data_IF_729683533720
#
_entry.id   IF_729683533720
#
_cell.length_a   1.000
_cell.length_b   1.000
_cell.length_c   1.000
_cell.angle_alpha   90.00
_cell.angle_beta   90.00
_cell.angle_gamma   90.00
#
_symmetry.space_group_name_H-M   'P 1'
#
loop_
_entity.id
_entity.type
_entity.pdbx_description
1 polymer ?
#
# COMPACT_ATOMS: atom_id res chain seq x y z
N UNK A 1 33.39 -27.86 23.83
CA UNK A 1 33.83 -26.93 25.10
C UNK A 1 34.07 -25.87 23.98
N UNK A 2 33.13 -24.52 23.66
CA UNK A 2 33.47 -23.04 23.63
C UNK A 2 32.71 -22.11 24.30
N UNK A 3 32.76 -21.54 25.49
CA UNK A 3 32.76 -20.32 26.11
C UNK A 3 31.91 -19.27 25.55
N UNK A 4 31.19 -18.90 25.82
CA UNK A 4 30.10 -17.61 25.50
C UNK A 4 30.25 -17.05 27.34
N UNK A 5 30.97 -15.75 27.31
CA UNK A 5 30.81 -15.00 28.46
C UNK A 5 29.72 -14.00 27.66
N UNK A 6 29.27 -13.42 29.24
CA UNK A 6 28.65 -12.33 29.45
C UNK A 6 27.20 -11.57 29.59
N UNK A 7 26.70 -12.35 30.57
CA UNK A 7 25.39 -11.59 30.61
C UNK A 7 25.76 -10.21 31.66
N UNK A 8 25.32 -8.88 31.26
CA UNK A 8 25.46 -7.80 31.87
C UNK A 8 23.98 -6.73 31.67
N UNK A 9 23.56 -6.07 32.38
CA UNK A 9 22.05 -5.68 32.89
C UNK A 9 21.09 -5.27 31.86
N UNK A 10 20.16 -5.60 31.08
CA UNK A 10 19.18 -4.86 30.34
C UNK A 10 17.56 -5.05 31.04
N UNK A 11 17.94 -5.52 32.75
CA UNK A 11 16.32 -5.07 33.10
C UNK A 11 16.37 -4.05 34.04
N UNK A 12 17.46 -3.21 34.54
CA UNK A 12 17.50 -1.93 34.63
C UNK A 12 16.91 -0.56 34.23
N UNK A 13 17.24 -0.70 33.02
CA UNK A 13 16.59 0.30 32.02
C UNK A 13 15.36 0.27 31.43
N UNK A 14 14.96 -0.94 31.32
CA UNK A 14 13.55 -1.38 30.90
C UNK A 14 12.21 -0.86 32.43
N UNK A 15 12.73 -1.30 33.32
CA UNK A 15 11.74 -1.22 34.32
C UNK A 15 11.84 0.77 34.51
N UNK A 16 12.86 1.55 34.34
CA UNK A 16 12.98 3.09 34.71
C UNK A 16 12.00 3.68 33.35
N UNK A 17 12.10 2.89 31.90
CA UNK A 17 11.51 3.35 31.43
C UNK A 17 9.92 2.87 31.46
N UNK A 18 9.52 2.03 31.88
CA UNK A 18 8.20 1.43 32.23
C UNK A 18 7.27 2.62 33.33
N UNK A 19 8.00 2.84 34.26
CA UNK A 19 7.39 3.58 35.45
C UNK A 19 7.74 5.33 35.01
N UNK A 20 8.30 5.99 34.16
CA UNK A 20 8.22 7.20 33.51
C UNK A 20 7.26 7.14 32.66
N UNK A 21 7.38 6.42 31.78
CA UNK A 21 5.61 5.96 30.41
C UNK A 21 4.20 5.74 31.25
N UNK A 22 4.25 4.84 32.23
CA UNK A 22 2.87 4.72 32.96
C UNK A 22 2.46 6.04 34.22
N UNK A 23 3.57 6.97 34.61
CA UNK A 23 2.96 8.24 35.15
C UNK A 23 3.04 9.51 33.88
N UNK A 24 3.46 9.19 32.77
CA UNK A 24 3.20 10.05 31.57
C UNK A 24 1.80 9.64 30.78
N UNK A 25 1.22 8.51 30.92
CA UNK A 25 0.10 8.45 30.62
C UNK A 25 -0.98 8.55 31.30
N UNK A 26 -1.23 8.79 32.81
CA UNK A 26 -1.41 9.48 33.75
C UNK A 26 -1.60 10.93 33.70
N UNK A 27 -0.78 11.40 32.23
CA UNK A 27 -1.17 13.19 32.57
C UNK A 27 -0.26 13.82 33.72
N UNK A 28 0.46 13.12 34.26
CA UNK A 28 1.55 13.79 35.38
C UNK A 28 2.63 13.47 35.25
N UNK A 29 3.95 14.12 34.29
CA UNK A 29 4.61 14.05 34.34
C UNK A 29 5.31 14.87 32.69
N UNK A 30 6.86 14.87 32.98
CA UNK A 30 7.46 15.22 31.56
C UNK A 30 7.40 13.83 30.84
N UNK A 31 6.90 14.16 29.46
CA UNK A 31 7.49 12.78 28.38
C UNK A 31 8.47 12.36 28.77
N UNK A 32 9.03 10.71 28.37
CA UNK A 32 9.79 10.41 28.65
C UNK A 32 10.80 11.04 27.49
N UNK A 33 10.88 11.83 25.85
CA UNK A 33 11.30 11.91 25.49
C UNK A 33 12.18 13.78 26.26
N UNK A 34 11.40 13.88 26.89
CA UNK A 34 11.60 15.50 28.22
C UNK A 34 12.82 14.78 28.94
N UNK A 35 12.48 13.56 29.47
CA UNK A 35 13.61 12.79 30.55
C UNK A 35 14.69 12.54 30.10
N UNK A 36 15.00 12.18 28.67
CA UNK A 36 16.29 11.62 28.11
C UNK A 36 16.17 12.38 27.52
N UNK A 37 16.06 13.89 27.22
CA UNK A 37 16.62 15.35 26.84
C UNK A 37 17.35 15.63 28.12
N UNK A 38 16.85 15.48 29.54
CA UNK A 38 17.28 15.66 30.29
C UNK A 38 18.43 15.37 31.37
N UNK A 39 18.96 14.00 30.91
CA UNK A 39 19.75 13.27 31.16
C UNK A 39 20.92 12.93 30.51
N UNK A 40 20.72 13.02 29.02
CA UNK A 40 21.71 13.16 28.17
C UNK A 40 22.77 14.46 28.54
N UNK A 41 23.92 13.61 28.98
CA UNK A 41 25.00 14.55 29.22
C UNK A 41 25.20 15.64 28.29
N UNK A 42 25.26 16.98 28.26
CA UNK A 42 25.32 18.11 27.72
C UNK A 42 26.52 17.98 26.99
N UNK A 43 26.29 17.94 25.82
CA UNK A 43 27.50 17.77 25.10
C UNK A 43 28.73 19.00 24.67
N UNK A 44 30.24 18.60 25.64
CA UNK A 44 31.50 19.58 25.98
C UNK A 44 31.37 20.29 24.23
N UNK A 45 31.29 21.58 24.43
CA UNK A 45 31.60 22.05 23.18
C UNK A 45 32.44 21.43 22.46
N UNK A 46 32.30 21.13 21.07
CA UNK A 46 33.31 20.70 19.84
C UNK A 46 34.57 21.33 20.37
N UNK A 47 35.51 20.54 20.39
CA UNK A 47 36.65 21.02 19.47
C UNK A 47 37.24 21.58 18.20
N UNK A 48 37.19 22.11 18.10
CA UNK A 48 37.50 22.70 16.69
C UNK A 48 38.54 22.42 16.02
N UNK A 49 38.50 21.08 14.83
CA UNK A 49 39.41 20.55 14.31
C UNK A 49 40.06 21.91 12.98
N UNK A 50 40.78 21.46 12.53
CA UNK A 50 41.45 22.64 11.87
C UNK A 50 40.02 21.74 9.67
N UNK A 51 39.17 22.36 9.69
CA UNK A 51 37.96 22.17 8.89
C UNK A 51 36.85 22.88 9.21
N UNK A 52 36.93 23.70 10.41
CA UNK A 52 35.69 24.20 10.56
C UNK A 52 34.59 25.29 9.22
N UNK A 53 33.73 24.39 8.84
CA UNK A 53 32.93 24.73 7.93
C UNK A 53 32.45 26.31 8.40
N UNK A 54 32.30 27.50 7.30
CA UNK A 54 32.42 28.99 7.96
C UNK A 54 31.34 28.95 9.17
N UNK A 55 32.04 30.03 9.81
CA UNK A 55 30.93 30.37 10.95
C UNK A 55 29.68 30.62 10.55
N UNK A 56 28.34 29.92 11.10
CA UNK A 56 27.17 30.29 10.46
C UNK A 56 26.54 32.12 10.57
N UNK A 57 27.06 32.45 11.24
CA UNK A 57 27.37 34.19 11.39
C UNK A 57 27.68 34.93 10.40
N UNK A 58 28.16 34.30 9.04
CA UNK A 58 28.92 34.97 7.91
C UNK A 58 27.74 34.98 6.45
N UNK A 59 26.57 34.74 6.85
CA UNK A 59 25.32 34.34 6.00
C UNK A 59 24.79 35.70 5.71
N UNK A 60 24.88 35.88 4.47
CA UNK A 60 24.49 37.53 4.25
C UNK A 60 23.06 37.39 4.33
N UNK A 61 22.12 38.34 4.90
CA UNK A 61 21.04 38.67 5.50
C UNK A 61 19.89 38.51 4.00
N UNK A 62 19.16 37.50 4.23
CA UNK A 62 18.22 37.00 2.92
C UNK A 62 17.37 37.89 2.82
N UNK A 63 17.24 38.73 1.30
CA UNK A 63 16.42 39.38 0.73
C UNK A 63 15.34 38.40 0.61
N UNK A 64 13.96 38.43 1.60
CA UNK A 64 13.30 37.74 1.62
C UNK A 64 12.00 37.72 0.53
N UNK A 65 11.89 39.39 -0.27
CA UNK A 65 11.21 39.59 -1.15
C UNK A 65 11.69 39.18 -2.08
N UNK A 66 12.79 39.51 -3.09
CA UNK A 66 13.46 39.04 -3.84
C UNK A 66 13.56 36.94 -4.02
N UNK A 67 13.90 36.37 -2.95
CA UNK A 67 13.80 35.43 -2.58
C UNK A 67 12.64 34.44 -3.18
N UNK A 68 11.91 35.09 -2.50
CA UNK A 68 10.08 34.47 -2.56
C UNK A 68 9.59 34.93 -4.25
N UNK A 69 9.86 35.85 -4.88
CA UNK A 69 9.56 36.28 -5.69
C UNK A 69 10.64 35.26 -7.30
N UNK A 70 11.57 34.90 -6.69
CA UNK A 70 12.23 33.90 -7.83
C UNK A 70 11.82 32.74 -7.52
N UNK A 71 11.51 32.42 -6.09
CA UNK A 71 10.33 30.41 -5.94
C UNK A 71 9.34 30.52 -6.68
N UNK A 72 8.61 31.77 -6.90
CA UNK A 72 7.43 31.88 -7.44
C UNK A 72 7.64 31.71 -9.06
N UNK A 73 8.50 31.87 -9.55
CA UNK A 73 8.81 31.77 -10.83
C UNK A 73 9.30 30.77 -11.31
N UNK A 74 9.83 29.89 -10.21
CA UNK A 74 10.16 28.20 -10.68
C UNK A 74 9.10 27.41 -11.44
N UNK A 75 9.49 26.78 -12.71
CA UNK A 75 8.45 25.54 -13.28
C UNK A 75 8.20 24.71 -12.38
N UNK A 76 7.10 23.91 -12.81
CA UNK A 76 7.16 22.46 -11.88
C UNK A 76 8.00 21.34 -12.27
N UNK A 77 8.69 21.35 -13.45
CA UNK A 77 9.46 20.27 -13.68
C UNK A 77 10.79 20.56 -12.92
N UNK A 78 11.10 21.81 -12.89
CA UNK A 78 12.67 22.18 -11.84
C UNK A 78 12.18 21.51 -10.59
N UNK A 79 10.69 21.96 -10.04
CA UNK A 79 10.35 21.32 -8.90
C UNK A 79 10.85 19.97 -8.54
N UNK A 80 10.05 19.43 -9.63
CA UNK A 80 9.98 17.77 -9.38
C UNK A 80 11.92 17.30 -9.30
N UNK A 81 12.55 17.86 -10.01
CA UNK A 81 14.54 17.39 -10.23
C UNK A 81 14.90 17.87 -8.79
N UNK A 82 16.17 17.36 -8.58
CA UNK A 82 16.66 17.13 -7.17
C UNK A 82 17.24 18.65 -6.87
N UNK A 83 17.04 20.17 -7.33
CA UNK A 83 16.70 21.16 -6.46
C UNK A 83 15.98 21.69 -5.28
N UNK A 84 15.01 20.51 -4.98
CA UNK A 84 14.45 20.16 -3.53
C UNK A 84 15.59 20.64 -2.50
N UNK A 85 16.52 20.33 -2.56
CA UNK A 85 17.36 19.86 -1.29
C UNK A 85 17.77 21.45 -1.23
N UNK A 86 18.41 22.65 -1.88
CA UNK A 86 19.05 23.70 -1.89
C UNK A 86 17.99 24.88 -1.43
N UNK A 87 16.91 24.88 -1.85
CA UNK A 87 15.57 25.56 -1.70
C UNK A 87 14.96 25.24 -0.46
N UNK A 88 14.88 24.17 0.13
CA UNK A 88 14.32 23.79 0.84
C UNK A 88 15.57 23.62 2.33
N UNK A 89 16.42 23.82 2.00
CA UNK A 89 17.75 24.40 3.28
C UNK A 89 17.43 25.87 3.35
N UNK A 90 17.21 26.82 2.47
CA UNK A 90 16.78 27.68 2.70
C UNK A 90 15.51 28.65 3.16
N UNK A 91 14.55 27.73 2.64
CA UNK A 91 13.06 27.71 3.74
C UNK A 91 13.09 26.82 5.25
N UNK A 92 13.84 25.88 5.28
CA UNK A 92 14.28 25.95 6.64
C UNK A 92 15.29 26.49 7.78
N UNK A 93 15.82 27.76 6.71
CA UNK A 93 16.91 28.59 7.78
C UNK A 93 15.76 29.82 8.15
N UNK A 94 14.05 29.61 7.87
CA UNK A 94 13.36 30.92 7.83
C UNK A 94 13.09 30.66 9.24
N UNK A 95 12.88 31.88 10.37
CA UNK A 95 12.40 31.96 11.33
C UNK A 95 10.32 32.19 11.43
N UNK A 96 9.91 32.22 12.39
CA UNK A 96 7.99 32.27 11.98
C UNK A 96 7.80 33.74 11.55
N UNK A 97 8.49 34.97 11.88
CA UNK A 97 7.79 36.07 11.64
C UNK A 97 8.36 35.98 9.83
N UNK A 98 9.51 35.58 9.65
CA UNK A 98 9.84 35.88 8.15
C UNK A 98 8.84 34.67 7.42
N UNK A 99 8.89 33.31 7.64
CA UNK A 99 7.29 32.59 7.01
C UNK A 99 6.03 33.38 7.10
N UNK A 100 5.66 33.53 8.00
CA UNK A 100 4.50 34.83 7.66
C UNK A 100 4.89 35.40 6.81
N UNK A 101 5.71 36.47 6.75
CA UNK A 101 5.68 37.45 5.66
C UNK A 101 5.88 36.64 4.19
N UNK A 102 6.79 36.04 4.34
CA UNK A 102 6.60 34.82 2.75
C UNK A 102 5.24 34.63 2.62
N UNK A 103 4.70 33.53 2.80
CA UNK A 103 2.84 33.41 3.08
C UNK A 103 2.36 34.72 2.67
N UNK A 104 2.57 36.16 2.94
CA UNK A 104 1.78 37.60 2.51
C UNK A 104 2.55 37.72 0.99
N UNK A 105 3.93 37.71 0.97
CA UNK A 105 4.21 37.94 -0.37
C UNK A 105 3.55 37.03 -1.36
N UNK A 106 3.50 36.08 -1.48
CA UNK A 106 3.45 34.74 -2.26
C UNK A 106 2.16 34.69 -2.27
N UNK A 107 0.99 35.40 -1.61
CA UNK A 107 -0.52 36.20 -1.57
C UNK A 107 -1.12 37.07 -2.58
N UNK A 108 0.08 38.12 -2.69
CA UNK A 108 0.36 39.15 -3.28
C UNK A 108 0.02 38.72 -4.62
N UNK A 109 1.04 37.64 -5.05
CA UNK A 109 1.74 37.20 -6.50
C UNK A 109 0.28 36.62 -7.35
N UNK A 110 0.20 37.21 -8.39
CA UNK A 110 -0.94 36.19 -9.11
C UNK A 110 -0.39 34.96 -10.06
N UNK A 111 0.70 34.21 -9.48
CA UNK A 111 1.11 33.00 -9.87
C UNK A 111 0.25 31.77 -9.33
N UNK A 112 -0.62 30.84 -9.76
CA UNK A 112 -1.27 30.02 -9.58
C UNK A 112 -1.06 27.93 -9.04
N UNK A 113 0.06 27.89 -9.62
CA UNK A 113 0.81 26.55 -9.28
C UNK A 113 1.55 26.63 -8.90
N UNK A 114 3.02 27.18 -8.71
CA UNK A 114 4.43 27.40 -8.08
C UNK A 114 4.01 27.59 -6.75
N UNK A 115 3.40 28.71 -6.55
CA UNK A 115 2.66 29.35 -5.24
C UNK A 115 1.98 27.96 -4.34
N UNK A 116 1.28 26.99 -5.08
CA UNK A 116 0.63 26.10 -4.13
C UNK A 116 2.33 24.99 -3.02
N UNK A 117 2.82 24.53 -3.58
CA UNK A 117 4.13 24.11 -3.40
C UNK A 117 4.84 24.33 -2.44
N UNK A 118 5.25 25.89 -2.66
CA UNK A 118 6.16 26.61 -1.68
C UNK A 118 5.15 27.08 -0.63
N UNK A 119 4.00 27.30 -0.62
CA UNK A 119 2.85 27.58 0.55
C UNK A 119 3.24 26.33 1.38
N UNK A 120 3.24 24.96 0.63
CA UNK A 120 3.33 23.52 1.32
C UNK A 120 4.46 23.40 1.90
N UNK A 121 5.46 23.88 1.74
CA UNK A 121 7.07 23.92 2.19
C UNK A 121 6.97 24.82 3.60
N UNK A 122 6.12 26.58 3.48
CA UNK A 122 6.15 27.11 4.30
C UNK A 122 5.37 26.93 5.30
N UNK A 123 4.47 25.78 5.28
CA UNK A 123 3.28 25.46 6.45
C UNK A 123 3.93 24.39 6.68
N UNK A 124 4.91 23.59 6.34
CA UNK A 124 5.70 22.60 6.94
C UNK A 124 6.58 23.16 7.93
N UNK A 125 7.41 24.30 7.48
CA UNK A 125 7.99 24.59 8.02
C UNK A 125 7.72 25.33 9.16
N UNK A 126 6.75 25.94 9.03
CA UNK A 126 6.17 26.63 10.51
C UNK A 126 5.49 25.57 11.11
N UNK A 127 5.16 24.68 10.70
CA UNK A 127 4.88 23.14 12.03
C UNK A 127 6.43 22.79 12.64
N UNK A 128 7.21 22.99 12.28
CA UNK A 128 8.84 22.41 12.40
C UNK A 128 8.78 23.44 13.67
N UNK A 129 8.31 24.32 13.62
CA UNK A 129 8.95 26.16 14.67
C UNK A 129 7.67 25.93 15.46
N UNK A 130 6.48 25.99 15.36
CA UNK A 130 5.43 26.25 16.00
C UNK A 130 3.96 25.54 15.38
N UNK A 131 3.50 23.59 15.76
CA UNK A 131 2.95 23.17 15.24
C UNK A 131 1.37 23.67 15.52
N UNK A 132 0.93 24.23 16.62
CA UNK A 132 -0.42 24.67 17.03
C UNK A 132 -0.66 25.67 16.19
N UNK A 133 0.42 27.00 16.16
CA UNK A 133 -0.05 28.15 15.54
C UNK A 133 -0.30 27.68 14.17
N UNK A 134 0.40 27.29 13.49
CA UNK A 134 0.50 26.51 12.20
C UNK A 134 -0.90 25.70 11.78
N UNK A 135 -1.36 25.31 12.44
CA UNK A 135 -2.47 24.50 12.33
C UNK A 135 -3.68 25.14 12.75
N UNK A 136 -3.24 26.33 13.71
CA UNK A 136 -4.83 27.47 13.71
C UNK A 136 -4.80 28.39 12.76
N UNK A 137 -3.47 28.65 11.86
CA UNK A 137 -3.60 29.06 10.63
C UNK A 137 -4.24 28.19 9.41
N UNK A 138 -3.67 27.49 9.09
CA UNK A 138 -4.51 26.13 8.48
C UNK A 138 -6.24 26.58 8.39
N UNK A 139 -6.26 26.63 9.85
CA UNK A 139 -8.38 26.32 10.30
C UNK A 139 -8.49 27.83 9.61
N UNK A 140 -7.91 28.85 9.23
CA UNK A 140 -8.70 29.66 8.63
C UNK A 140 -8.52 29.60 7.35
N UNK A 141 -8.13 29.12 6.64
CA UNK A 141 -7.64 28.59 5.05
C UNK A 141 -8.68 27.27 4.44
N UNK A 142 -10.07 27.48 4.48
CA UNK A 142 -11.21 26.52 3.86
C UNK A 142 -11.04 26.51 2.24
N UNK A 143 -10.64 25.15 2.38
CA UNK A 143 -10.35 24.57 1.20
C UNK A 143 -8.94 24.02 0.95
N UNK A 144 -8.20 24.66 1.75
CA UNK A 144 -6.62 24.68 1.28
C UNK A 144 -6.14 23.17 1.84
N UNK A 145 -6.48 21.99 1.88
CA UNK A 145 -6.23 20.86 2.34
C UNK A 145 -5.09 20.09 2.33
N UNK A 146 -4.28 20.36 1.49
CA UNK A 146 -2.65 19.93 1.07
C UNK A 146 -2.13 20.82 2.41
N UNK A 147 -2.20 22.22 2.37
CA UNK A 147 -1.37 23.11 3.43
C UNK A 147 -1.63 22.31 5.03
N UNK A 148 -2.61 21.91 5.25
CA UNK A 148 -2.94 21.82 6.27
C UNK A 148 -2.26 19.93 6.17
N UNK A 149 -2.75 19.61 5.58
CA UNK A 149 -1.60 18.38 5.31
C UNK A 149 -0.15 18.10 5.70
N UNK A 150 0.12 19.01 4.94
CA UNK A 150 2.13 19.27 5.10
C UNK A 150 2.16 20.08 6.33
N UNK A 151 1.52 20.79 6.91
CA UNK A 151 1.58 21.06 8.05
C UNK A 151 1.63 19.85 9.43
N UNK A 152 0.59 19.46 9.08
CA UNK A 152 0.23 17.98 9.73
C UNK A 152 0.86 17.12 9.89
N UNK A 153 1.20 16.75 8.55
CA UNK A 153 2.19 15.32 8.22
C UNK A 153 3.63 15.77 8.95
N UNK A 154 4.43 17.26 9.49
CA UNK A 154 5.29 17.45 9.70
C UNK A 154 5.71 17.40 11.52
N UNK A 155 4.11 17.92 11.66
CA UNK A 155 3.73 17.45 13.29
C UNK A 155 4.03 16.27 13.75
N UNK A 156 3.45 15.12 12.81
CA UNK A 156 2.92 14.02 13.20
C UNK A 156 4.54 13.15 13.25
N UNK A 157 5.54 13.66 12.00
CA UNK A 157 6.69 13.11 12.26
C UNK A 157 7.17 13.69 13.76
N UNK A 158 7.31 14.72 13.99
CA UNK A 158 8.30 15.33 14.78
C UNK A 158 7.63 14.59 16.57
N UNK A 159 6.78 15.09 16.74
CA UNK A 159 5.72 14.77 18.01
C UNK A 159 3.74 14.32 17.93
N UNK A 160 4.26 12.95 17.73
CA UNK A 160 3.15 12.02 17.09
C UNK A 160 2.01 12.08 18.36
N UNK A 161 2.67 11.89 19.49
CA UNK A 161 1.64 12.13 20.91
C UNK A 161 0.73 13.43 20.89
N UNK A 162 2.09 14.80 20.74
CA UNK A 162 1.44 16.30 20.51
C UNK A 162 0.21 16.67 19.60
N UNK A 163 0.38 15.55 18.43
CA UNK A 163 -0.60 15.51 17.47
C UNK A 163 -1.60 15.42 18.02
N UNK A 164 -1.58 14.18 18.76
CA UNK A 164 -2.74 13.52 18.77
C UNK A 164 -3.65 13.92 19.64
N UNK A 165 -3.23 14.90 20.89
CA UNK A 165 -3.90 15.74 21.76
C UNK A 165 -4.24 16.66 20.66
N UNK A 166 -4.00 17.09 20.04
CA UNK A 166 -4.26 18.21 19.10
C UNK A 166 -5.57 17.66 18.22
N UNK A 167 -5.49 16.56 17.79
CA UNK A 167 -6.39 15.71 17.34
C UNK A 167 -7.90 15.36 18.08
N UNK A 168 -7.76 15.11 19.29
CA UNK A 168 -9.12 14.85 20.47
C UNK A 168 -9.56 16.55 20.85
N UNK A 169 -8.82 17.53 20.64
CA UNK A 169 -9.88 18.69 20.11
C UNK A 169 -10.12 18.94 19.11
N UNK A 170 -9.87 18.74 17.73
CA UNK A 170 -9.92 19.53 16.75
C UNK A 170 -10.62 17.99 15.96
N UNK A 171 -11.33 16.99 16.34
CA UNK A 171 -11.23 15.81 15.30
C UNK A 171 -11.96 15.81 14.20
N UNK A 172 -12.81 16.89 13.67
CA UNK A 172 -12.84 17.10 12.43
C UNK A 172 -11.90 17.38 11.51
N UNK A 173 -11.85 18.31 11.81
CA UNK A 173 -10.39 19.08 10.85
C UNK A 173 -8.99 18.24 11.11
N UNK A 174 -8.78 17.37 12.03
CA UNK A 174 -7.92 16.01 11.94
C UNK A 174 -8.09 15.18 11.07
N UNK A 175 -9.66 14.76 11.13
CA UNK A 175 -9.94 13.43 10.36
C UNK A 175 -10.20 14.14 8.85
N UNK A 176 -10.42 14.94 8.56
CA UNK A 176 -10.56 15.91 7.31
C UNK A 176 -8.71 15.63 6.97
N UNK A 177 -8.06 15.86 7.56
CA UNK A 177 -6.47 16.25 7.19
C UNK A 177 -5.88 14.92 6.87
N UNK A 178 -6.91 13.37 7.26
CA UNK A 178 -6.26 11.97 7.24
C UNK A 178 -5.30 11.60 8.38
N UNK A 179 -5.16 12.73 9.48
CA UNK A 179 -4.21 12.40 10.57
C UNK A 179 -3.99 10.38 10.78
N UNK A 180 -4.81 9.92 11.17
CA UNK A 180 -5.13 8.35 11.11
C UNK A 180 -4.41 7.73 10.46
N UNK A 181 -4.29 8.43 8.99
CA UNK A 181 -3.40 7.44 8.29
C UNK A 181 -1.98 8.08 8.07
N UNK A 182 -2.14 9.25 8.68
CA UNK A 182 -0.41 9.52 8.46
C UNK A 182 0.34 9.37 9.99
N UNK A 183 -0.64 8.91 11.18
CA UNK A 183 -0.04 8.15 12.15
C UNK A 183 0.13 6.89 11.96
N UNK A 184 -0.23 5.72 11.11
CA UNK A 184 -0.35 4.76 10.88
C UNK A 184 0.67 4.57 9.87
N UNK A 185 1.04 5.42 8.75
CA UNK A 185 2.13 5.29 7.90
C UNK A 185 3.49 5.51 8.54
N UNK A 186 3.49 6.12 9.96
CA UNK A 186 4.96 6.39 10.64
C UNK A 186 4.95 5.37 11.44
N UNK A 187 3.89 4.49 11.93
CA UNK A 187 4.10 3.97 13.12
C UNK A 187 4.45 2.57 11.95
N UNK A 188 4.33 2.23 10.80
CA UNK A 188 4.25 0.70 10.29
C UNK A 188 5.74 1.33 9.27
N UNK A 189 6.64 2.19 10.08
CA UNK A 189 8.29 2.54 8.95
C UNK A 189 9.05 1.53 10.93
N UNK A 190 8.45 1.42 12.18
CA UNK A 190 8.93 0.43 12.97
C UNK A 190 8.53 -0.69 12.93
N UNK A 191 9.12 -1.30 14.15
CA UNK A 191 9.26 -2.95 14.10
C UNK A 191 7.48 -3.06 14.50
N UNK A 192 6.53 -3.91 13.56
CA UNK A 192 5.47 -4.36 13.58
C UNK A 192 4.78 -4.82 14.79
N UNK A 193 5.27 -5.53 15.94
CA UNK A 193 5.01 -5.94 17.38
C UNK A 193 5.00 -4.64 18.01
N UNK A 194 6.18 -3.76 18.03
CA UNK A 194 5.99 -1.96 18.40
C UNK A 194 4.97 -1.15 17.78
N UNK A 195 5.12 -1.22 16.60
CA UNK A 195 3.79 -0.68 16.12
C UNK A 195 2.45 -0.72 16.13
N UNK A 196 2.29 -1.95 16.42
CA UNK A 196 0.90 -2.89 17.15
C UNK A 196 0.44 -2.15 18.13
N UNK A 197 1.57 -2.07 19.10
CA UNK A 197 1.65 -1.89 20.41
C UNK A 197 1.13 -0.37 20.95
N UNK A 198 2.10 0.64 20.29
CA UNK A 198 2.11 2.24 19.99
C UNK A 198 0.83 2.12 19.29
N UNK A 199 0.26 1.75 18.46
CA UNK A 199 -0.89 2.36 17.71
C UNK A 199 -2.42 1.80 18.34
N UNK A 200 -2.37 0.87 19.79
CA UNK A 200 -3.51 0.60 20.93
C UNK A 200 -3.76 2.36 21.79
N UNK A 201 -2.62 3.26 21.50
CA UNK A 201 -2.52 4.32 22.75
C UNK A 201 -2.80 5.20 21.68
N UNK A 202 -2.61 5.24 20.13
CA UNK A 202 -2.98 6.19 19.32
C UNK A 202 -4.56 6.08 18.74
N UNK A 203 -5.36 5.26 19.28
CA UNK A 203 -6.71 5.02 19.28
C UNK A 203 -7.32 4.24 18.22
N UNK A 204 -8.14 3.68 18.19
CA UNK A 204 -8.92 2.33 17.02
C UNK A 204 -8.89 2.80 15.59
N UNK A 205 -8.62 3.93 15.03
CA UNK A 205 -8.56 3.94 13.74
C UNK A 205 -7.34 3.50 13.27
N UNK A 206 -6.60 4.65 14.11
CA UNK A 206 -4.93 4.16 13.55
C UNK A 206 -4.60 2.61 14.37
N UNK A 207 -4.99 1.58 14.66
CA UNK A 207 -4.60 0.70 15.44
C UNK A 207 -5.32 -0.30 13.89
N UNK A 208 -6.29 0.19 13.52
CA UNK A 208 -7.12 -0.38 12.43
C UNK A 208 -6.52 -0.33 11.18
N UNK A 209 -5.92 0.68 10.91
CA UNK A 209 -4.91 0.79 9.62
C UNK A 209 -4.25 0.12 9.58
N UNK A 210 -2.89 0.17 10.86
CA UNK A 210 -1.90 -0.99 11.05
C UNK A 210 -2.38 -2.27 10.78
N UNK A 211 -3.45 -3.01 11.34
CA UNK A 211 -3.83 -4.20 11.20
C UNK A 211 -4.32 -4.26 9.50
N UNK A 212 -4.50 -3.28 9.00
CA UNK A 212 -4.77 -3.62 7.55
C UNK A 212 -3.96 -3.47 6.80
N UNK A 213 -2.45 -2.75 6.67
CA UNK A 213 -1.29 -3.07 6.20
C UNK A 213 -0.31 -3.94 6.32
N UNK A 214 -0.27 -4.30 7.85
CA UNK A 214 0.96 -5.49 8.58
C UNK A 214 0.69 -6.57 7.59
N UNK A 215 -0.41 -7.15 7.14
CA UNK A 215 -0.02 -8.67 6.30
C UNK A 215 0.49 -8.12 4.72
N UNK A 216 0.28 -7.50 4.20
CA UNK A 216 1.40 -7.08 2.73
C UNK A 216 2.53 -6.73 3.49
N UNK A 217 3.16 -6.24 4.55
CA UNK A 217 4.33 -6.10 4.96
C UNK A 217 5.14 -7.04 5.21
N UNK A 218 4.66 -7.76 5.80
CA UNK A 218 4.34 -9.43 6.21
C UNK A 218 4.99 -10.53 6.37
N UNK A 219 4.26 -10.56 4.43
CA UNK A 219 4.40 -11.50 3.60
C UNK A 219 5.72 -12.48 2.82
N UNK A 220 6.76 -10.96 2.96
CA UNK A 220 7.65 -11.50 1.87
C UNK A 220 8.45 -12.63 2.40
N UNK A 221 9.35 -12.40 3.51
CA UNK A 221 9.91 -13.60 4.18
C UNK A 221 9.92 -14.60 5.15
N UNK A 222 10.12 -15.67 5.66
CA UNK A 222 10.06 -17.05 6.30
C UNK A 222 9.81 -16.46 7.57
N UNK A 223 11.00 -15.25 8.15
CA UNK A 223 10.76 -15.05 9.57
C UNK A 223 9.67 -14.25 9.42
N UNK A 224 9.39 -13.27 8.65
CA UNK A 224 8.28 -12.11 9.09
C UNK A 224 6.95 -12.64 8.79
N UNK A 225 6.56 -13.59 7.90
CA UNK A 225 5.69 -14.70 8.16
C UNK A 225 5.93 -15.36 9.78
N UNK A 226 6.55 -15.89 10.23
CA UNK A 226 6.67 -16.51 11.54
C UNK A 226 6.19 -15.40 12.80
N UNK A 227 6.92 -14.17 12.62
CA UNK A 227 6.75 -13.30 13.31
C UNK A 227 5.12 -12.82 13.48
N UNK A 228 4.55 -12.82 12.06
CA UNK A 228 2.88 -12.61 11.90
C UNK A 228 2.11 -13.49 12.44
N UNK A 229 2.52 -14.78 12.82
CA UNK A 229 2.03 -15.51 13.40
C UNK A 229 2.23 -15.20 14.98
N UNK A 230 3.02 -15.19 15.61
CA UNK A 230 2.92 -14.69 17.11
C UNK A 230 2.39 -13.02 17.13
N UNK A 231 2.20 -12.54 16.53
CA UNK A 231 1.15 -11.16 16.53
C UNK A 231 -0.23 -12.11 16.18
N UNK A 232 -0.94 -12.91 15.74
CA UNK A 232 -1.73 -13.26 15.18
C UNK A 232 -2.44 -13.72 16.79
N UNK A 233 -1.32 -14.63 17.55
CA UNK A 233 -1.62 -15.36 18.94
C UNK A 233 -1.81 -14.46 20.28
N UNK A 234 -1.57 -13.43 19.99
CA UNK A 234 -1.94 -11.83 21.17
C UNK A 234 -3.08 -11.39 20.50
N UNK A 235 -3.94 -11.50 19.69
CA UNK A 235 -4.67 -10.52 19.83
C UNK A 235 -6.52 -11.18 19.58
N UNK A 236 -7.07 -10.88 20.03
CA UNK A 236 -8.75 -11.12 20.34
C UNK A 236 -9.51 -11.68 19.20
N UNK A 237 -9.62 -12.98 19.71
CA UNK A 237 -10.34 -13.89 18.61
C UNK A 237 -10.99 -13.37 16.84
N UNK A 238 -11.86 -12.04 17.08
CA UNK A 238 -12.67 -11.72 15.63
C UNK A 238 -11.33 -10.83 15.07
N UNK A 239 -10.62 -10.21 15.65
CA UNK A 239 -9.26 -9.73 14.73
C UNK A 239 -8.40 -10.41 14.25
N UNK A 240 -8.19 -11.49 14.94
CA UNK A 240 -7.12 -13.08 14.96
C UNK A 240 -7.80 -13.14 13.26
N UNK A 241 -8.93 -14.05 13.76
CA UNK A 241 -9.86 -13.94 12.35
C UNK A 241 -9.66 -13.38 11.04
N UNK A 242 -10.32 -11.78 11.23
CA UNK A 242 -9.66 -11.00 10.12
C UNK A 242 -8.63 -10.91 9.46
N UNK A 243 -7.52 -11.26 10.15
CA UNK A 243 -6.12 -10.42 10.09
C UNK A 243 -5.49 -12.04 9.45
N UNK A 244 -6.19 -12.92 9.59
CA UNK A 244 -5.73 -14.82 9.13
C UNK A 244 -6.21 -14.66 7.55
N UNK A 245 -7.38 -13.83 7.47
CA UNK A 245 -7.85 -14.07 6.23
C UNK A 245 -7.17 -12.93 5.24
N UNK A 246 -6.80 -11.62 5.65
CA UNK A 246 -6.49 -10.45 5.22
C UNK A 246 -4.84 -11.02 4.57
N UNK A 247 -3.91 -11.80 5.79
CA UNK A 247 -2.68 -12.63 5.59
C UNK A 247 -2.22 -13.45 4.34
N UNK A 248 -3.74 -14.66 4.80
CA UNK A 248 -3.97 -15.38 3.68
C UNK A 248 -3.41 -15.02 2.34
N UNK A 249 -4.76 -13.71 2.09
CA UNK A 249 -4.96 -12.89 0.82
C UNK A 249 -3.45 -12.20 -0.05
N UNK A 250 -2.81 -11.60 1.07
CA UNK A 250 -1.51 -10.99 0.72
C UNK A 250 -0.38 -12.14 0.52
N UNK A 251 -0.36 -13.06 1.15
CA UNK A 251 0.95 -14.61 0.88
C UNK A 251 0.06 -14.77 -0.45
N UNK A 252 -0.93 -15.45 -0.51
CA UNK A 252 -1.58 -15.81 -2.27
C UNK A 252 -0.96 -14.72 -3.04
N UNK A 253 -1.67 -13.41 -2.89
CA UNK A 253 -0.95 -12.55 -4.14
C UNK A 253 0.82 -12.04 -4.49
N UNK A 254 1.44 -12.37 -2.92
CA UNK A 254 3.04 -12.70 -3.06
C UNK A 254 3.61 -13.52 -3.91
N UNK A 255 2.82 -14.61 -3.21
CA UNK A 255 3.22 -15.66 -3.45
C UNK A 255 2.04 -17.04 -3.35
N UNK A 256 1.60 -17.34 -4.78
CA UNK A 256 0.38 -18.25 -4.70
C UNK A 256 0.51 -19.76 -4.16
N UNK A 257 1.79 -20.23 -5.10
CA UNK A 257 1.49 -21.57 -4.54
C UNK A 257 2.26 -21.68 -3.20
N UNK A 258 3.60 -20.96 -2.69
CA UNK A 258 3.76 -20.67 -0.90
C UNK A 258 2.65 -20.65 0.19
N UNK A 259 1.52 -19.78 -0.40
CA UNK A 259 0.75 -19.12 0.29
C UNK A 259 -0.48 -20.08 0.41
N UNK A 260 -0.83 -21.06 -0.93
CA UNK A 260 -2.15 -22.07 -1.41
C UNK A 260 -0.95 -23.05 0.04
N UNK A 261 0.18 -23.59 -0.18
CA UNK A 261 0.42 -24.42 0.34
C UNK A 261 0.01 -24.18 2.39
N UNK A 262 0.08 -22.97 2.61
CA UNK A 262 0.57 -22.74 4.14
C UNK A 262 -1.46 -22.32 4.37
N UNK A 263 -1.91 -22.55 3.22
CA UNK A 263 -3.09 -22.04 4.11
C UNK A 263 -4.28 -22.55 5.32
N UNK A 264 -4.04 -23.92 5.33
CA UNK A 264 -4.30 -24.99 6.00
C UNK A 264 -4.31 -24.86 7.66
N UNK A 265 -2.62 -23.99 7.65
CA UNK A 265 -2.10 -24.32 9.06
C UNK A 265 -2.29 -22.54 9.42
N UNK A 266 -2.93 -21.59 8.41
CA UNK A 266 -3.49 -20.38 8.65
C UNK A 266 -4.88 -20.16 9.02
N UNK A 267 -5.20 -20.74 8.14
CA UNK A 267 -6.93 -20.51 8.71
C UNK A 267 -7.70 -22.47 8.22
N UNK A 268 -8.08 -22.18 9.94
CA UNK A 268 -8.66 -23.55 10.20
C UNK A 268 -9.88 -24.12 9.35
N UNK A 269 -10.59 -22.91 9.27
CA UNK A 269 -12.17 -23.15 8.63
C UNK A 269 -12.14 -23.20 7.41
N UNK A 270 -12.51 -24.26 6.96
CA UNK A 270 -12.43 -25.26 5.66
C UNK A 270 -13.22 -24.09 4.60
N UNK A 271 -14.66 -23.39 4.84
CA UNK A 271 -15.28 -22.30 3.83
C UNK A 271 -14.14 -21.21 3.57
N UNK A 272 -13.70 -20.64 4.89
CA UNK A 272 -12.77 -19.63 4.57
C UNK A 272 -11.54 -19.89 3.42
N UNK A 273 -10.90 -21.27 3.80
CA UNK A 273 -10.03 -21.48 3.01
C UNK A 273 -10.42 -21.44 1.34
N UNK A 274 -11.67 -22.04 0.86
CA UNK A 274 -11.81 -22.22 -0.11
C UNK A 274 -12.48 -21.03 -0.89
N UNK A 275 -12.61 -19.83 0.11
CA UNK A 275 -12.89 -18.75 -0.12
C UNK A 275 -11.44 -17.65 -0.92
N UNK A 276 -10.33 -18.37 -0.11
CA UNK A 276 -8.94 -17.86 -0.30
C UNK A 276 -8.48 -18.47 -1.21
N UNK A 277 -8.37 -19.76 -1.12
CA UNK A 277 -8.50 -20.59 -2.71
C UNK A 277 -8.76 -19.53 -4.29
N UNK A 278 -10.28 -19.52 -4.00
CA UNK A 278 -10.58 -19.12 -4.88
C UNK A 278 -10.14 -17.74 -5.50
N UNK A 279 -10.31 -17.25 -4.53
CA UNK A 279 -9.47 -15.71 -4.90
C UNK A 279 -8.53 -15.53 -5.41
N UNK A 280 -7.55 -16.54 -4.55
CA UNK A 280 -6.33 -16.57 -5.17
C UNK A 280 -6.00 -17.62 -6.40
N UNK A 281 -6.47 -18.18 -6.69
CA UNK A 281 -6.31 -18.64 -8.15
C UNK A 281 -6.73 -17.87 -9.40
N UNK A 282 -7.94 -17.66 -9.36
CA UNK A 282 -8.41 -16.64 -10.53
C UNK A 282 -7.97 -15.29 -10.42
N UNK A 283 -6.82 -14.74 -9.26
CA UNK A 283 -5.93 -13.52 -9.27
C UNK A 283 -4.88 -14.05 -9.97
N UNK A 284 -4.10 -15.49 -9.63
CA UNK A 284 -2.78 -15.80 -10.01
C UNK A 284 -3.18 -15.95 -11.47
N UNK A 285 -4.34 -16.91 -11.75
CA UNK A 285 -4.60 -17.13 -13.76
C UNK A 285 -4.92 -15.54 -14.14
N UNK A 286 -5.30 -14.42 -14.02
CA UNK A 286 -5.52 -13.49 -14.40
C UNK A 286 -3.66 -13.05 -15.14
N UNK A 287 -2.34 -13.31 -14.44
CA UNK A 287 -1.26 -12.57 -14.07
C UNK A 287 -0.39 -13.71 -15.12
N UNK A 288 -0.72 -15.11 -14.24
CA UNK A 288 0.21 -16.17 -14.29
C UNK A 288 -0.25 -17.40 -15.27
N UNK A 289 -1.48 -17.64 -15.92
CA UNK A 289 -2.47 -18.34 -16.21
C UNK A 289 -1.71 -20.04 -16.39
N UNK A 290 -0.66 -19.71 -16.72
CA UNK A 290 0.00 -21.13 -17.66
C UNK A 290 0.38 -21.72 -16.14
N UNK A 291 0.93 -21.16 -14.85
CA UNK A 291 0.94 -21.63 -13.80
C UNK A 291 0.15 -22.00 -12.93
N UNK A 292 -0.90 -21.01 -13.11
CA UNK A 292 -1.69 -21.29 -12.31
C UNK A 292 -2.70 -22.69 -12.57
N UNK A 293 -2.91 -23.00 -14.08
CA UNK A 293 -3.69 -23.93 -14.32
C UNK A 293 -2.01 -25.27 -14.57
N UNK A 294 -1.03 -25.47 -14.15
CA UNK A 294 0.07 -26.01 -13.83
C UNK A 294 -0.15 -26.57 -12.50
N UNK A 295 -0.33 -25.93 -11.67
CA UNK A 295 -0.91 -26.09 -9.87
C UNK A 295 -1.82 -26.59 -9.81
N UNK A 296 -3.50 -26.01 -10.44
CA UNK A 296 -4.14 -26.81 -10.75
C UNK A 296 -4.22 -28.40 -10.77
N UNK A 297 -3.41 -28.91 -12.19
CA UNK A 297 -3.52 -29.80 -12.25
C UNK A 297 -2.86 -31.13 -11.35
N UNK A 298 -1.93 -30.17 -10.63
CA UNK A 298 -1.32 -31.25 -9.54
C UNK A 298 -1.48 -31.13 -8.80
N UNK A 299 -3.01 -30.72 -8.16
CA UNK A 299 -3.86 -30.18 -7.05
C UNK A 299 -5.09 -30.30 -7.40
N UNK A 300 -5.95 -31.86 -7.91
CA UNK A 300 -6.80 -31.93 -8.26
C UNK A 300 -8.12 -31.42 -7.25
N UNK A 301 -7.49 -32.03 -6.12
CA UNK A 301 -8.48 -31.85 -4.99
C UNK A 301 -8.78 -30.34 -4.56
N UNK A 302 -7.48 -29.62 -4.69
CA UNK A 302 -7.49 -28.18 -4.21
C UNK A 302 -8.35 -27.10 -5.31
N UNK A 303 -8.60 -27.68 -6.67
CA UNK A 303 -9.11 -26.51 -7.58
C UNK A 303 -10.30 -27.94 -8.00
N UNK A 304 -11.29 -26.90 -8.60
CA UNK A 304 -12.60 -27.40 -9.44
C UNK A 304 -12.18 -27.27 -10.94
N UNK A 305 -12.94 -28.19 -11.70
CA UNK A 305 -12.94 -27.85 -12.87
C UNK A 305 -12.78 -26.23 -13.62
N UNK A 306 -14.47 -25.76 -12.64
CA UNK A 306 -14.91 -24.39 -12.81
C UNK A 306 -13.91 -23.02 -13.00
N UNK A 307 -12.77 -23.19 -12.09
CA UNK A 307 -11.85 -22.37 -11.45
C UNK A 307 -10.60 -22.94 -13.03
N UNK A 308 -10.41 -24.04 -13.88
CA UNK A 308 -9.69 -24.45 -14.55
C UNK A 308 -10.01 -23.29 -15.66
N UNK A 309 -11.43 -23.74 -16.15
CA UNK A 309 -12.25 -22.61 -17.21
C UNK A 309 -12.54 -21.38 -16.96
N UNK A 310 -12.22 -20.73 -16.11
CA UNK A 310 -12.45 -19.56 -15.65
C UNK A 310 -10.68 -18.82 -15.86
N UNK A 311 -9.80 -19.60 -15.61
CA UNK A 311 -8.63 -19.46 -15.36
C UNK A 311 -8.15 -19.02 -17.36
N UNK A 312 -8.51 -20.13 -17.70
CA UNK A 312 -8.55 -20.25 -19.43
C UNK A 312 -9.10 -19.14 -20.59
N UNK A 313 -10.68 -19.28 -19.84
CA UNK A 313 -10.97 -18.48 -20.55
C UNK A 313 -10.62 -16.71 -20.58
N UNK A 314 -10.47 -16.46 -19.15
CA UNK A 314 -9.68 -15.08 -19.14
C UNK A 314 -7.97 -14.68 -19.94
N UNK A 315 -7.19 -16.08 -19.66
CA UNK A 315 -6.45 -16.31 -20.77
C UNK A 315 -6.77 -15.65 -21.91
N UNK A 316 -7.75 -16.56 -22.85
CA UNK A 316 -7.52 -16.95 -24.15
C UNK A 316 -7.98 -14.87 -24.37
N UNK A 317 -9.15 -14.49 -23.57
CA UNK A 317 -9.29 -13.43 -23.58
C UNK A 317 -8.12 -12.24 -23.64
N UNK A 318 -7.54 -12.01 -22.94
CA UNK A 318 -6.45 -11.30 -23.22
C UNK A 318 -5.23 -11.54 -23.65
N UNK A 319 -5.10 -12.71 -23.55
CA UNK A 319 -3.86 -13.02 -24.33
C UNK A 319 -3.40 -14.52 -25.22
N UNK A 320 -4.46 -14.28 -26.35
CA UNK A 320 -5.25 -15.11 -27.19
C UNK A 320 -3.82 -16.48 -27.22
N UNK A 321 -2.43 -15.23 -28.43
CA UNK A 321 -1.24 -16.42 -28.62
C UNK A 321 -1.03 -16.74 -27.50
N UNK A 322 -0.86 -16.68 -26.40
CA UNK A 322 0.17 -17.21 -25.39
C UNK A 322 -0.12 -18.16 -24.96
N UNK A 323 -1.76 -18.31 -24.42
CA UNK A 323 -2.90 -19.78 -24.91
C UNK A 323 -2.87 -20.65 -25.91
N UNK A 324 -2.77 -20.34 -27.14
CA UNK A 324 -2.32 -20.90 -28.26
C UNK A 324 -1.20 -21.82 -28.18
N UNK A 325 0.00 -20.90 -27.70
CA UNK A 325 1.08 -21.54 -27.99
C UNK A 325 1.47 -22.16 -26.55
N UNK A 326 0.87 -22.21 -25.60
CA UNK A 326 1.28 -22.81 -24.35
C UNK A 326 0.70 -24.12 -24.38
N UNK A 327 -1.01 -23.92 -25.21
CA UNK A 327 -1.56 -25.65 -25.66
C UNK A 327 -0.77 -26.39 -26.48
N UNK A 328 -0.79 -25.93 -27.79
CA UNK A 328 0.27 -26.55 -28.55
C UNK A 328 1.52 -26.97 -27.90
N UNK A 329 2.24 -26.58 -26.97
CA UNK A 329 3.22 -26.97 -26.35
C UNK A 329 3.09 -28.11 -25.48
N UNK A 330 1.56 -28.33 -24.89
CA UNK A 330 1.53 -29.62 -24.12
C UNK A 330 0.88 -30.46 -24.61
N UNK A 331 0.09 -30.43 -25.87
CA UNK A 331 -0.69 -31.39 -26.81
C UNK A 331 -2.26 -30.91 -25.47
N UNK A 332 -3.34 -31.40 -26.35
CA UNK A 332 -4.74 -31.15 -25.50
C UNK A 332 -4.91 -32.23 -24.70
N UNK A 333 -4.71 -31.65 -23.34
CA UNK A 333 -5.41 -32.96 -22.47
C UNK A 333 -6.28 -32.79 -22.61
N UNK A 334 -7.01 -34.02 -22.37
CA UNK A 334 -8.90 -34.66 -22.20
C UNK A 334 -9.80 -33.53 -20.99
N UNK A 335 -9.09 -32.79 -19.86
CA UNK A 335 -9.24 -32.34 -19.01
C UNK A 335 -9.27 -31.08 -19.36
N UNK A 336 -8.23 -30.28 -19.60
CA UNK A 336 -8.40 -29.02 -20.16
C UNK A 336 -9.55 -28.76 -21.56
N UNK A 337 -9.25 -29.99 -22.35
CA UNK A 337 -10.80 -29.99 -23.53
C UNK A 337 -12.02 -29.74 -22.93
N UNK A 338 -12.23 -30.61 -22.12
CA UNK A 338 -13.41 -30.64 -21.48
C UNK A 338 -13.98 -29.11 -20.26
N UNK A 339 -12.90 -28.73 -20.11
CA UNK A 339 -12.96 -27.24 -19.57
C UNK A 339 -13.40 -26.36 -20.44
N UNK A 340 -12.68 -26.59 -22.15
CA UNK A 340 -12.72 -25.75 -22.86
C UNK A 340 -14.28 -26.28 -23.15
N UNK A 341 -14.58 -27.38 -23.07
CA UNK A 341 -16.43 -27.07 -23.89
C UNK A 341 -17.37 -26.85 -22.54
N UNK A 342 -17.19 -26.92 -21.34
CA UNK A 342 -17.66 -26.11 -20.61
C UNK A 342 -17.61 -25.29 -20.54
N UNK A 343 -16.97 -24.04 -20.48
CA UNK A 343 -16.61 -23.20 -21.47
C UNK A 343 -17.59 -22.32 -22.50
N UNK A 344 -17.36 -23.31 -23.32
CA UNK A 344 -18.22 -22.83 -24.85
C UNK A 344 -19.50 -23.29 -24.43
N UNK A 345 -20.34 -23.97 -23.74
CA UNK A 345 -21.25 -24.56 -23.46
C UNK A 345 -21.93 -23.48 -22.36
N UNK A 346 -21.13 -22.54 -21.52
CA UNK A 346 -21.74 -21.75 -20.96
C UNK A 346 -22.42 -20.74 -21.77
N UNK A 347 -21.64 -19.98 -22.96
CA UNK A 347 -22.24 -19.21 -23.91
C UNK A 347 -23.04 -19.61 -24.22
N UNK A 348 -23.29 -20.89 -24.55
CA UNK A 348 -24.86 -21.34 -25.27
C UNK A 348 -25.98 -21.13 -24.25
N UNK A 349 -25.90 -21.11 -22.57
CA UNK A 349 -27.11 -21.08 -21.65
C UNK A 349 -26.98 -19.49 -21.41
N UNK A 350 -26.17 -18.66 -21.26
CA UNK A 350 -26.04 -17.27 -21.25
C UNK A 350 -25.71 -16.28 -22.46
N UNK A 351 -27.23 -15.35 -22.82
CA UNK A 351 -27.03 -14.45 -23.22
C UNK A 351 -25.64 -13.63 -24.01
N UNK A 352 -24.52 -13.68 -23.96
CA UNK A 352 -23.27 -13.08 -23.79
C UNK A 352 -23.06 -12.01 -24.35
N UNK A 353 -24.48 -11.62 -25.12
CA UNK A 353 -24.09 -10.27 -26.13
C UNK A 353 -24.95 -9.47 -26.04
N UNK A 354 -25.51 -9.14 -24.42
CA UNK A 354 -26.55 -8.16 -24.10
C UNK A 354 -25.61 -6.80 -23.58
N UNK A 355 -24.28 -7.09 -23.64
CA UNK A 355 -23.16 -6.08 -23.22
C UNK A 355 -22.17 -5.34 -24.36
N UNK A 356 -22.81 -3.80 -24.63
CA UNK A 356 -22.29 -3.38 -25.89
C UNK A 356 -20.75 -3.83 -26.24
N UNK A 357 -19.85 -3.72 -24.93
CA UNK A 357 -18.18 -3.42 -24.86
C UNK A 357 -17.58 -4.57 -25.00
N UNK A 358 -18.03 -5.85 -25.07
CA UNK A 358 -17.84 -7.10 -24.85
C UNK A 358 -18.13 -8.11 -26.00
N UNK A 359 -19.35 -7.49 -26.86
CA UNK A 359 -19.90 -8.38 -28.01
C UNK A 359 -18.47 -8.42 -29.02
N UNK A 360 -17.51 -7.68 -29.29
CA UNK A 360 -16.49 -8.12 -30.68
C UNK A 360 -15.05 -9.09 -29.54
N UNK A 361 -14.79 -8.56 -28.52
CA UNK A 361 -13.89 -9.02 -27.74
C UNK A 361 -14.26 -10.99 -27.46
N UNK A 362 -15.67 -10.99 -26.77
CA UNK A 362 -16.29 -12.15 -26.39
C UNK A 362 -16.14 -13.09 -27.75
N UNK A 363 -16.66 -12.55 -29.04
CA UNK A 363 -17.10 -13.62 -30.21
C UNK A 363 -15.09 -13.91 -31.01
N UNK A 364 -14.05 -13.02 -30.53
CA UNK A 364 -12.83 -13.31 -30.73
C UNK A 364 -12.27 -14.51 -30.27
N UNK A 365 -12.66 -14.49 -28.66
CA UNK A 365 -12.71 -15.28 -27.74
C UNK A 365 -13.09 -16.82 -27.97
N UNK A 366 -14.78 -16.61 -28.23
CA UNK A 366 -15.20 -17.79 -28.69
C UNK A 366 -14.87 -18.62 -29.80
N UNK A 367 -14.96 -17.73 -31.10
CA UNK A 367 -14.01 -18.22 -32.06
C UNK A 367 -13.05 -19.17 -31.93
N UNK A 368 -11.69 -18.04 -31.28
CA UNK A 368 -10.50 -18.96 -30.68
C UNK A 368 -10.90 -20.19 -29.84
N UNK A 369 -11.69 -20.27 -28.43
CA UNK A 369 -11.62 -21.59 -28.04
C UNK A 369 -11.93 -22.67 -28.86
N UNK A 370 -13.28 -22.45 -29.79
CA UNK A 370 -13.76 -23.32 -30.96
C UNK A 370 -12.83 -23.61 -31.88
N UNK A 371 -12.08 -23.15 -32.43
CA UNK A 371 -10.72 -23.62 -33.43
C UNK A 371 -10.07 -24.40 -32.26
N UNK A 372 -9.49 -24.13 -31.07
CA UNK A 372 -8.79 -25.25 -30.00
C UNK A 372 -9.73 -26.36 -29.91
N UNK A 373 -10.46 -26.31 -29.47
CA UNK A 373 -11.29 -27.48 -29.24
C UNK A 373 -11.53 -28.51 -30.62
N UNK A 374 -12.18 -27.64 -31.71
CA UNK A 374 -11.96 -28.30 -33.18
C UNK A 374 -10.73 -29.05 -33.62
N UNK A 375 -9.85 -28.27 -32.98
CA UNK A 375 -8.35 -29.32 -33.49
C UNK A 375 -8.40 -30.29 -32.18
N UNK A 376 -8.39 -30.21 -31.10
CA UNK A 376 -8.14 -31.21 -30.36
C UNK A 376 -8.98 -32.31 -30.44
N UNK A 377 -10.16 -32.06 -30.85
CA UNK A 377 -11.38 -33.23 -30.57
C UNK A 377 -12.70 -32.78 -31.99
N UNK A 378 -11.97 -33.08 -33.38
CA UNK A 378 -13.24 -32.55 -34.75
C UNK A 378 -14.40 -32.73 -34.26
N UNK A 379 -14.87 -34.15 -34.33
CA UNK A 379 -16.30 -34.41 -34.24
C UNK A 379 -16.80 -34.06 -33.39
N UNK A 380 -16.33 -33.86 -31.63
CA UNK A 380 -16.90 -33.66 -30.94
C UNK A 380 -17.42 -31.84 -31.00
N UNK A 381 -16.46 -31.28 -31.58
CA UNK A 381 -16.33 -30.21 -31.52
C UNK A 381 -17.42 -29.75 -32.35
N UNK A 382 -17.39 -30.37 -33.80
CA UNK A 382 -18.34 -30.16 -34.63
C UNK A 382 -20.27 -30.83 -34.54
N UNK A 383 -20.10 -31.58 -33.49
CA UNK A 383 -21.49 -31.90 -33.08
C UNK A 383 -21.91 -30.68 -32.40
N UNK A 384 -21.15 -30.19 -31.59
CA UNK A 384 -21.88 -29.27 -30.69
C UNK A 384 -22.22 -27.69 -31.67
N UNK A 385 -21.48 -27.49 -32.54
CA UNK A 385 -21.72 -26.68 -33.59
C UNK A 385 -23.35 -26.27 -34.14
N UNK A 386 -23.41 -27.60 -34.74
CA UNK A 386 -24.94 -28.04 -34.94
C UNK A 386 -25.66 -27.73 -34.05
N UNK A 387 -25.89 -28.02 -32.73
CA UNK A 387 -26.48 -27.91 -31.73
C UNK A 387 -26.71 -26.70 -31.02
N UNK A 388 -25.49 -26.07 -30.76
CA UNK A 388 -24.94 -24.08 -30.35
C UNK A 388 -26.13 -23.34 -31.00
N UNK A 389 -26.75 -22.12 -30.40
CA UNK A 389 -27.44 -21.21 -30.72
C UNK A 389 -27.06 -20.59 -31.64
N UNK A 390 -28.26 -20.29 -32.78
CA UNK A 390 -27.71 -19.79 -33.57
C UNK A 390 -26.60 -18.68 -34.38
N UNK A 391 -27.19 -17.76 -32.75
CA UNK A 391 -26.30 -16.97 -33.39
C UNK A 391 -24.62 -16.99 -32.31
N UNK A 392 -24.50 -17.66 -31.84
CA UNK A 392 -23.42 -18.45 -31.38
C UNK A 392 -22.40 -18.73 -32.56
N UNK A 393 -23.25 -20.05 -33.24
CA UNK A 393 -22.86 -20.49 -34.48
C UNK A 393 -22.29 -19.79 -35.43
N UNK A 394 -22.94 -18.66 -35.50
CA UNK A 394 -22.82 -17.72 -36.63
C UNK A 394 -21.60 -16.47 -36.23
N UNK A 395 -21.54 -16.52 -34.90
CA UNK A 395 -20.33 -15.76 -35.00
C UNK A 395 -19.01 -16.22 -34.78
N UNK A 396 -19.22 -17.46 -34.73
CA UNK A 396 -17.89 -19.04 -34.41
C UNK A 396 -17.39 -19.16 -36.62
N UNK A 397 -18.57 -18.86 -37.00
CA UNK A 397 -18.59 -19.04 -38.53
C UNK A 397 -18.23 -18.21 -39.10
N UNK A 398 -18.60 -16.90 -38.71
CA UNK A 398 -18.32 -15.33 -39.14
C UNK A 398 -16.39 -15.55 -39.60
N UNK A 399 -16.14 -15.21 -40.79
CA UNK A 399 -14.75 -14.52 -40.89
C UNK A 399 -13.74 -13.66 -39.70
N UNK A 400 -12.68 -13.78 -39.51
CA UNK A 400 -12.15 -12.35 -38.66
C UNK A 400 -12.34 -11.46 -39.65
N UNK A 401 -12.58 -10.44 -38.91
CA UNK A 401 -12.28 -8.78 -40.33
C UNK A 401 -11.08 -8.81 -40.02
N UNK A 402 -10.33 -8.87 -41.49
CA UNK A 402 -9.04 -8.38 -41.74
C UNK A 402 -8.97 -6.72 -41.18
N UNK A 403 -7.93 -7.20 -40.50
CA UNK A 403 -7.14 -6.23 -39.56
C UNK A 403 -6.34 -5.26 -40.74
#
# INVERSE_FOLDING_TARGET
MSRFPGLYPVSVAVLAGLAGWMAYGLGKGPSPASQVAATLPKQPPAHAGPGTPPSRDARQPLDLPAEIARLCQLDTEHFYQWQRLEEWEKIRSLSIPQVKEALQLIAATDAKFSTRLLKEMLYARWAELDPEEAMAAVAAHKGEQALGSSALWTWVQRDPEAAQRWQEKNGELAAQLGMNGMLAELLLKEEPAIALEKATHLGKDVRARILAYLPALMVETGDSRAEFRRILDTLPNDERKRLRDLFARSWCGFDPESGLAGLSELIPDKPQQDSVRDYTLKRWGARLPAEALAWMKEHPEESNPGQQAYVWREWVEVRPQDAMEWLKSRGPDAELAEAITRHLQSFATSDPFTRPISGQRQAAGLRRSYEIWSRAKPAEAAQWLMSADPKVAATITQAAPTE
#
